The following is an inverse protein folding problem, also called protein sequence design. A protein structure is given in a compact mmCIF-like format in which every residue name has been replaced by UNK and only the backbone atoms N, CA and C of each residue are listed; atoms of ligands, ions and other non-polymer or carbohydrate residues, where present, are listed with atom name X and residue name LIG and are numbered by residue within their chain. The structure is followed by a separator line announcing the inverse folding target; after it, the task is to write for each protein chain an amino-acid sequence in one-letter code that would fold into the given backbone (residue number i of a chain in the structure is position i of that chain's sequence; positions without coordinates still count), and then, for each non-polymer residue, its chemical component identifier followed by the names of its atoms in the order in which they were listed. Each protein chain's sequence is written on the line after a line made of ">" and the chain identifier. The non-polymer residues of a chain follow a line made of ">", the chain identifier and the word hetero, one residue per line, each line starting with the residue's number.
data_IF_583797884813
#
_entry.id   IF_583797884813
#
_cell.length_a   1.000
_cell.length_b   1.000
_cell.length_c   1.000
_cell.angle_alpha   90.00
_cell.angle_beta   90.00
_cell.angle_gamma   90.00
#
_symmetry.space_group_name_H-M   'P 1'
#
loop_
_entity.id
_entity.type
_entity.pdbx_description
1 polymer ?
#
# COMPACT_ATOMS: atom_id res chain seq x y z
N UNK A 1 10.14 2.29 11.45
CA UNK A 1 8.86 3.30 10.80
C UNK A 1 10.26 3.86 9.79
N UNK A 2 11.42 4.68 10.04
CA UNK A 2 12.00 5.61 9.45
C UNK A 2 12.60 4.81 8.49
N UNK A 3 13.69 3.85 8.34
CA UNK A 3 14.43 2.32 7.77
C UNK A 3 13.12 2.04 6.98
N UNK A 4 12.33 1.75 7.30
CA UNK A 4 11.50 1.11 6.38
C UNK A 4 11.28 2.30 5.02
N UNK A 5 10.93 3.21 5.38
CA UNK A 5 10.33 4.17 4.55
C UNK A 5 11.83 4.64 3.56
N UNK A 6 12.77 4.82 3.95
CA UNK A 6 14.33 4.93 3.61
C UNK A 6 14.57 3.26 2.34
N UNK A 7 14.11 2.43 2.83
CA UNK A 7 14.21 1.24 1.87
C UNK A 7 13.46 1.19 0.78
N UNK A 8 12.04 2.16 1.11
CA UNK A 8 11.01 1.53 0.13
C UNK A 8 11.23 3.08 -1.12
N UNK A 9 11.99 4.14 -0.70
CA UNK A 9 12.04 5.26 -1.46
C UNK A 9 13.76 4.58 -2.45
N UNK A 10 14.01 3.75 -1.96
CA UNK A 10 15.61 3.37 -2.19
C UNK A 10 14.87 2.35 -3.76
N UNK A 11 14.23 1.57 -3.19
CA UNK A 11 13.16 0.68 -3.93
C UNK A 11 12.66 0.97 -5.26
N UNK A 12 11.73 2.19 -5.19
CA UNK A 12 10.83 3.18 -5.71
C UNK A 12 11.95 3.64 -7.55
N UNK A 13 13.30 4.63 -5.95
CA UNK A 13 14.04 4.92 -7.24
C UNK A 13 14.47 3.65 -8.46
N UNK A 14 14.48 2.79 -7.69
CA UNK A 14 15.58 1.33 -8.38
C UNK A 14 14.46 0.89 -9.73
N UNK A 15 13.15 1.51 -9.97
CA UNK A 15 12.25 1.27 -10.40
C UNK A 15 12.34 1.82 -11.82
N UNK A 16 11.58 1.28 -13.06
CA UNK A 16 11.66 2.36 -14.34
C UNK A 16 10.58 3.70 -14.21
N UNK A 17 11.06 5.00 -14.41
CA UNK A 17 10.29 6.33 -13.81
C UNK A 17 9.09 5.73 -14.33
N UNK A 18 8.46 4.89 -15.59
CA UNK A 18 7.19 5.06 -15.36
C UNK A 18 6.08 4.24 -13.87
N UNK A 19 7.00 3.47 -12.96
CA UNK A 19 6.42 2.84 -12.25
C UNK A 19 6.56 3.64 -10.96
N UNK A 20 7.46 4.55 -10.80
CA UNK A 20 7.77 5.30 -9.53
C UNK A 20 6.50 5.94 -9.38
N UNK A 21 6.25 7.21 -10.32
CA UNK A 21 4.79 8.28 -9.75
C UNK A 21 3.90 7.19 -9.31
N UNK A 22 3.49 6.30 -9.38
CA UNK A 22 2.21 5.38 -9.61
C UNK A 22 2.40 4.47 -8.18
N UNK A 23 3.52 3.93 -8.13
CA UNK A 23 3.82 3.15 -7.16
C UNK A 23 3.01 3.11 -5.53
N UNK A 24 3.24 4.26 -4.96
CA UNK A 24 2.36 4.28 -3.67
C UNK A 24 1.50 5.93 -4.17
N UNK A 25 0.32 5.85 -3.22
CA UNK A 25 -0.27 6.92 -3.48
C UNK A 25 0.21 8.14 -2.59
N UNK A 26 1.00 9.40 -2.40
CA UNK A 26 1.32 9.92 -1.62
C UNK A 26 0.04 10.90 -1.32
N UNK A 27 0.07 11.49 0.12
CA UNK A 27 -1.12 12.26 0.46
C UNK A 27 -1.61 13.50 -0.61
N UNK A 28 -0.60 14.39 -1.16
CA UNK A 28 -1.17 15.66 -2.27
C UNK A 28 -1.52 14.90 -3.20
N UNK A 29 -0.98 13.64 -3.95
CA UNK A 29 -2.03 13.02 -4.97
C UNK A 29 -3.42 12.50 -4.45
N UNK A 30 -3.20 11.57 -3.41
CA UNK A 30 -4.88 11.27 -2.37
C UNK A 30 -5.89 12.50 -2.36
N UNK A 31 -5.27 13.55 -2.42
CA UNK A 31 -6.08 14.84 -2.20
C UNK A 31 -6.37 15.17 -3.79
N UNK A 32 -5.54 15.59 -4.59
CA UNK A 32 -6.00 15.52 -6.06
C UNK A 32 -6.98 14.34 -6.87
N UNK A 33 -6.57 13.44 -5.64
CA UNK A 33 -7.63 12.18 -6.68
C UNK A 33 -9.00 12.55 -5.76
N UNK A 34 -9.63 12.86 -4.67
CA UNK A 34 -10.65 13.31 -4.21
C UNK A 34 -11.07 14.75 -4.91
N UNK A 35 -10.33 15.62 -5.54
CA UNK A 35 -10.67 17.03 -6.08
C UNK A 35 -11.27 16.33 -7.40
N UNK A 36 -11.17 15.44 -8.54
CA UNK A 36 -10.86 14.76 -9.81
C UNK A 36 -12.18 14.35 -9.44
N UNK A 37 -12.50 13.59 -8.56
CA UNK A 37 -13.69 12.63 -8.37
C UNK A 37 -15.02 13.62 -7.82
N UNK A 38 -14.58 14.55 -7.20
CA UNK A 38 -15.50 15.38 -7.15
C UNK A 38 -16.16 16.33 -8.20
N UNK A 39 -15.45 16.18 -9.54
CA UNK A 39 -15.29 17.27 -10.51
C UNK A 39 -14.78 18.83 -10.33
N UNK A 40 -13.92 18.68 -9.69
CA UNK A 40 -13.51 20.11 -8.90
C UNK A 40 -12.09 20.66 -9.86
N UNK A 41 -11.60 18.98 -9.91
CA UNK A 41 -9.83 19.32 -10.31
C UNK A 41 -9.55 18.71 -11.39
N UNK A 42 -8.10 18.96 -11.86
CA UNK A 42 -7.66 18.01 -12.78
C UNK A 42 -7.71 18.16 -14.33
N UNK A 43 -6.41 17.91 -15.31
CA UNK A 43 -6.27 18.37 -16.43
C UNK A 43 -7.13 16.91 -16.99
N UNK A 44 -6.93 16.50 -18.30
CA UNK A 44 -7.73 15.18 -18.85
C UNK A 44 -6.93 14.08 -18.57
N UNK A 45 -5.49 13.86 -18.47
CA UNK A 45 -4.83 12.50 -18.49
C UNK A 45 -4.94 12.42 -16.78
N UNK A 46 -4.67 13.17 -15.83
CA UNK A 46 -5.13 12.64 -14.88
C UNK A 46 -6.84 12.44 -14.21
N UNK A 47 -8.06 12.85 -14.85
CA UNK A 47 -9.04 12.76 -14.76
C UNK A 47 -9.21 11.53 -15.39
N UNK A 48 -8.89 10.89 -16.60
CA UNK A 48 -8.89 9.93 -17.23
C UNK A 48 -7.84 8.41 -16.33
N UNK A 49 -7.35 9.06 -15.80
CA UNK A 49 -6.21 7.82 -15.18
C UNK A 49 -6.84 7.48 -13.59
N UNK A 50 -7.69 8.82 -13.06
CA UNK A 50 -8.24 8.91 -11.54
C UNK A 50 -9.65 7.72 -11.66
N UNK A 51 -10.49 8.50 -12.82
CA UNK A 51 -11.79 7.74 -13.19
C UNK A 51 -11.46 6.23 -13.66
N UNK A 52 -10.43 5.63 -13.83
CA UNK A 52 -10.36 4.47 -14.53
C UNK A 52 -9.45 3.71 -13.05
N UNK A 53 -9.51 4.21 -12.33
CA UNK A 53 -8.42 3.47 -10.81
C UNK A 53 -9.44 4.02 -9.57
N UNK A 54 -10.26 4.86 -9.60
CA UNK A 54 -10.06 4.82 -8.39
C UNK A 54 -11.87 5.38 -7.91
N UNK A 55 -12.47 5.47 -7.06
CA UNK A 55 -13.92 5.85 -7.27
C UNK A 55 -14.23 6.16 -5.18
N UNK A 56 -15.01 7.14 -5.09
CA UNK A 56 -15.19 8.17 -3.87
C UNK A 56 -16.26 7.47 -3.16
N UNK A 57 -16.21 6.60 -2.20
CA UNK A 57 -17.29 6.55 -1.18
C UNK A 57 -17.39 7.22 0.48
N UNK A 58 -18.35 7.97 0.19
CA UNK A 58 -18.61 8.98 1.74
C UNK A 58 -18.64 7.78 2.91
N UNK A 59 -18.61 7.59 3.99
CA UNK A 59 -18.63 7.07 5.40
C UNK A 59 -18.65 8.16 6.61
N UNK A 60 -20.34 8.04 6.54
CA UNK A 60 -20.71 9.44 7.70
C UNK A 60 -19.85 11.14 6.93
N UNK A 61 -19.65 11.53 7.64
CA UNK A 61 -18.89 13.24 6.96
C UNK A 61 -17.96 12.71 5.82
N UNK A 62 -17.10 11.40 5.95
CA UNK A 62 -15.78 11.71 5.37
C UNK A 62 -15.32 10.99 4.17
N UNK A 63 -15.11 11.63 2.94
CA UNK A 63 -14.95 10.60 1.79
C UNK A 63 -13.67 9.67 1.77
N UNK A 64 -13.39 8.76 1.48
CA UNK A 64 -12.57 7.89 1.43
C UNK A 64 -12.15 7.68 -0.17
N UNK A 65 -11.44 7.29 -0.32
CA UNK A 65 -10.79 7.11 -1.54
C UNK A 65 -10.78 5.59 -1.99
N UNK A 66 -11.49 4.44 -2.77
CA UNK A 66 -11.38 3.14 -2.81
C UNK A 66 -10.46 2.89 -4.22
N UNK A 67 -9.75 1.91 -4.44
CA UNK A 67 -9.48 0.92 -5.80
C UNK A 67 -10.70 0.59 -6.33
N UNK A 68 -10.85 0.85 -7.98
CA UNK A 68 -12.03 0.18 -8.26
C UNK A 68 -11.77 -1.29 -8.24
N UNK A 69 -10.37 -1.99 -8.57
CA UNK A 69 -10.55 -3.26 -8.85
C UNK A 69 -10.14 -4.18 -7.82
N UNK A 70 -10.24 -3.50 -6.74
CA UNK A 70 -9.53 -4.94 -5.26
C UNK A 70 -11.33 -3.97 -4.32
N UNK A 71 -11.98 -3.10 -4.91
CA UNK A 71 -12.79 -2.76 -4.02
C UNK A 71 -12.70 -2.59 -2.71
N UNK A 72 -11.42 -1.90 -1.67
CA UNK A 72 -10.90 -2.08 -1.07
C UNK A 72 -10.31 -0.13 -0.77
N UNK A 73 -9.64 0.74 0.62
CA UNK A 73 -9.88 1.61 0.19
C UNK A 73 -8.39 2.19 0.34
N UNK A 74 -7.65 2.96 -0.88
CA UNK A 74 -6.11 3.62 -0.83
C UNK A 74 -5.79 3.92 0.48
N UNK A 75 -4.44 3.16 0.47
CA UNK A 75 -3.07 3.40 1.44
C UNK A 75 -2.44 4.74 0.83
N UNK A 76 -2.50 5.56 1.44
CA UNK A 76 -1.65 6.47 1.19
C UNK A 76 0.16 6.21 1.77
N UNK A 77 1.11 6.56 1.13
CA UNK A 77 2.60 6.30 1.12
C UNK A 77 2.75 6.10 2.56
N UNK A 78 2.65 7.20 3.19
CA UNK A 78 2.60 8.07 4.32
C UNK A 78 2.25 6.94 5.58
N UNK A 79 0.86 6.32 5.11
CA UNK A 79 0.06 5.37 6.07
C UNK A 79 1.04 3.84 6.00
N UNK A 80 1.55 3.25 4.86
CA UNK A 80 1.85 2.15 4.04
C UNK A 80 2.54 1.29 6.19
N UNK A 81 3.51 2.03 6.44
CA UNK A 81 3.90 1.18 7.58
C UNK A 81 2.68 0.66 8.44
N UNK A 82 2.22 1.60 9.09
CA UNK A 82 0.85 1.44 10.05
C UNK A 82 -0.18 0.50 9.82
N UNK A 83 -0.70 0.54 7.83
CA UNK A 83 -1.22 -0.58 7.71
C UNK A 83 -1.07 -1.82 8.01
N UNK A 84 0.26 -2.18 7.21
CA UNK A 84 0.87 -3.61 7.11
C UNK A 84 0.98 -3.56 8.61
N UNK A 85 1.83 -2.94 9.07
CA UNK A 85 2.15 -3.20 11.07
C UNK A 85 1.17 -4.27 11.41
N UNK A 86 -0.46 -3.49 11.32
CA UNK A 86 -1.84 -3.84 11.88
C UNK A 86 -1.74 -4.91 11.23
N UNK A 87 -1.92 -5.59 9.73
CA UNK A 87 -1.99 -6.77 9.63
C UNK A 87 -1.24 -7.80 9.63
N UNK A 88 -0.09 -7.63 9.67
CA UNK A 88 1.14 -8.50 10.00
C UNK A 88 0.86 -9.14 11.82
N UNK A 89 0.70 -8.13 12.36
CA UNK A 89 0.39 -7.87 13.83
C UNK A 89 -1.26 -9.35 13.95
N UNK A 90 -2.11 -8.73 13.14
CA UNK A 90 -3.45 -9.30 13.46
C UNK A 90 -3.23 -10.69 12.93
N UNK A 91 -2.42 -11.33 11.62
CA UNK A 91 -2.03 -12.50 11.44
C UNK A 91 -0.91 -13.71 12.25
N UNK A 92 -0.22 -12.54 13.29
CA UNK A 92 0.41 -13.13 14.65
C UNK A 92 1.88 -13.74 13.89
N UNK A 93 2.09 -12.44 12.98
CA UNK A 93 3.59 -12.18 12.91
C UNK A 93 4.05 -13.39 11.75
N UNK A 94 3.36 -13.92 10.77
CA UNK A 94 3.70 -15.11 10.17
C UNK A 94 4.05 -14.63 8.42
N UNK A 95 4.56 -15.22 7.88
CA UNK A 95 5.60 -14.97 6.55
C UNK A 95 4.66 -14.12 5.70
N UNK A 96 5.42 -13.64 4.77
CA UNK A 96 4.75 -12.81 3.44
C UNK A 96 3.68 -13.26 2.74
N UNK A 97 3.32 -14.31 2.98
CA UNK A 97 1.96 -14.91 1.70
C UNK A 97 0.51 -14.27 3.12
N UNK A 98 0.69 -15.09 4.41
CA UNK A 98 -0.58 -14.38 5.23
C UNK A 98 -0.39 -13.26 4.94
N UNK A 99 1.02 -12.06 5.34
CA UNK A 99 0.69 -11.09 5.43
C UNK A 99 0.09 -10.26 4.47
N UNK A 100 0.69 -11.08 2.70
CA UNK A 100 -0.15 -10.24 1.78
C UNK A 100 -1.15 -10.36 1.65
N UNK A 101 -2.03 -11.72 2.59
CA UNK A 101 -3.38 -12.20 1.98
C UNK A 101 -4.25 -11.07 3.27
N UNK A 102 -3.72 -10.51 3.74
CA UNK A 102 -4.64 -9.84 4.79
C UNK A 102 -4.88 -8.61 4.40
N UNK A 103 -3.53 -8.26 3.99
CA UNK A 103 -3.22 -6.46 3.08
C UNK A 103 -4.37 -6.22 2.36
N UNK A 104 -4.29 -7.27 1.21
CA UNK A 104 -5.19 -7.69 0.20
C UNK A 104 -6.37 -7.49 0.55
N UNK A 105 -7.14 -8.08 1.20
CA UNK A 105 -8.33 -8.19 2.07
C UNK A 105 -9.02 -7.31 2.17
N UNK A 106 -7.87 -5.99 2.77
CA UNK A 106 -8.12 -5.21 3.80
C UNK A 106 -8.03 -3.10 3.19
N UNK A 107 -7.54 -3.66 2.10
CA UNK A 107 -6.47 -2.49 1.46
C UNK A 107 -6.06 -2.55 0.15
N UNK A 108 -6.65 -1.48 -0.83
CA UNK A 108 -6.06 -1.01 -1.84
C UNK A 108 -4.96 -0.52 -2.10
N UNK A 109 -4.25 -0.75 -3.35
CA UNK A 109 -2.99 0.40 -4.01
C UNK A 109 -1.93 -0.17 -3.15
N UNK A 110 -1.44 -1.05 -2.35
CA UNK A 110 -0.31 -1.93 -1.61
C UNK A 110 0.34 -2.91 -2.46
N UNK A 111 1.81 -2.29 -2.85
CA UNK A 111 2.35 -3.25 -4.03
C UNK A 111 3.04 -4.51 -2.77
N UNK A 112 3.44 -5.63 -3.36
CA UNK A 112 3.68 -6.84 -2.40
C UNK A 112 4.96 -6.38 -2.27
N UNK A 113 6.12 -5.79 -3.25
CA UNK A 113 7.07 -5.52 -2.61
C UNK A 113 7.66 -4.49 -2.00
N UNK A 114 6.30 -3.47 -1.68
CA UNK A 114 5.84 -2.88 0.01
C UNK A 114 6.36 -3.56 1.09
N UNK A 115 5.31 -4.78 1.22
CA UNK A 115 5.21 -5.82 2.43
C UNK A 115 6.59 -6.44 2.44
N UNK A 116 6.91 -7.23 1.16
CA UNK A 116 8.38 -7.64 1.61
C UNK A 116 9.46 -6.65 2.33
N UNK A 117 9.72 -5.56 1.66
CA UNK A 117 10.24 -4.65 2.62
C UNK A 117 9.75 -4.50 4.24
N UNK A 118 8.52 -4.63 4.48
CA UNK A 118 8.27 -4.50 5.78
C UNK A 118 8.83 -5.50 6.70
N UNK A 119 8.09 -7.03 6.17
CA UNK A 119 8.99 -8.17 6.74
C UNK A 119 10.34 -8.18 6.70
N UNK A 120 11.10 -7.68 6.19
CA UNK A 120 12.34 -7.75 6.28
C UNK A 120 12.66 -6.87 7.90
N UNK A 121 11.83 -6.12 7.73
CA UNK A 121 12.03 -5.42 9.47
C UNK A 121 11.89 -5.36 10.28
N UNK A 122 11.44 -6.97 10.58
CA UNK A 122 10.58 -6.83 11.58
C UNK A 122 11.59 -7.92 12.85
N UNK A 123 12.00 -7.23 13.89
CA UNK A 123 12.24 -7.97 14.70
C UNK A 123 11.70 -9.15 15.02
N UNK A 124 10.50 -9.41 15.43
CA UNK A 124 9.81 -10.75 16.19
C UNK A 124 10.07 -11.86 14.99
N UNK A 125 10.22 -11.64 13.89
CA UNK A 125 10.49 -12.44 12.42
C UNK A 125 11.99 -12.85 12.17
N UNK A 126 12.71 -11.96 12.35
CA UNK A 126 14.15 -12.00 12.06
C UNK A 126 14.65 -12.98 13.10
N UNK A 127 14.12 -12.52 14.44
CA UNK A 127 14.82 -13.13 15.24
C UNK A 127 14.20 -14.67 15.65
N UNK A 128 12.83 -15.25 14.55
CA UNK A 128 12.72 -16.74 14.73
C UNK A 128 13.64 -17.34 14.23
N UNK A 129 14.34 -18.55 14.76
CA UNK A 129 14.86 -19.45 14.42
C UNK A 129 14.18 -20.27 13.20
N UNK A 130 14.82 -20.39 12.10
CA UNK A 130 14.12 -20.83 10.90
C UNK A 130 14.61 -22.63 11.37
N UNK A 131 13.19 -23.21 11.45
CA UNK A 131 13.77 -24.82 11.35
C UNK A 131 14.15 -25.54 10.45
N UNK A 132 15.26 -25.69 10.63
CA UNK A 132 15.67 -26.43 8.73
C UNK A 132 14.30 -27.48 8.35
N UNK A 133 14.10 -26.90 7.07
CA UNK A 133 12.95 -28.34 6.87
C UNK A 133 13.71 -29.34 6.90
N UNK A 134 13.05 -30.42 7.42
CA UNK A 134 13.81 -32.19 7.27
C UNK A 134 14.06 -31.92 5.81
N UNK A 135 14.83 -32.90 5.64
CA UNK A 135 15.22 -33.83 4.06
C UNK A 135 14.73 -34.38 4.23
N UNK A 136 14.12 -34.40 2.82
CA UNK A 136 13.33 -35.21 1.78
C UNK A 136 13.81 -36.67 1.54
#
# INVERSE_FOLDING_TARGET
>A
MEEFYKLLEKHIEGLNYKFQEKFSIKQLLYNDIILVLQGLSGDPQLKFWVKKNFKLIKIGDQSVVYEIKSNHPVVTHENLYTKIKECHERVGHHGRDKTWIEVKDQYGWVPLDTIKLFISQCDICSNRKTFPKPAA
#
